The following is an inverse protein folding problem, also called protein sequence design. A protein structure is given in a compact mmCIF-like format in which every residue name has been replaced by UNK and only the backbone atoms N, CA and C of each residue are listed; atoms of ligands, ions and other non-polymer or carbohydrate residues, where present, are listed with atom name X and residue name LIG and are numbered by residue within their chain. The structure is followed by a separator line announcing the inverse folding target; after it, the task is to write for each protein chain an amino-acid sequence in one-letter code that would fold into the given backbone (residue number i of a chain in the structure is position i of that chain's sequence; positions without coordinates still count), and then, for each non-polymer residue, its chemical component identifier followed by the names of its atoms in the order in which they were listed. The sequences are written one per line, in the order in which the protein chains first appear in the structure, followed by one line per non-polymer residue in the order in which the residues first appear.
data_IF_871672101128
#
_entry.id   IF_871672101128
#
_cell.length_a   1.000
_cell.length_b   1.000
_cell.length_c   1.000
_cell.angle_alpha   90.00
_cell.angle_beta   90.00
_cell.angle_gamma   90.00
#
_symmetry.space_group_name_H-M   'P 1'
#
loop_
_entity.id
_entity.type
_entity.pdbx_description
1 polymer ?
#
# COMPACT_ATOMS: atom_id res chain seq x y z
N UNK A 1 5.38 14.87 -16.29
CA UNK A 1 4.54 14.33 -15.35
C UNK A 1 3.27 15.16 -15.94
N UNK A 2 1.88 14.45 -15.67
CA UNK A 2 0.44 15.25 -15.95
C UNK A 2 -0.22 14.73 -14.46
N UNK A 3 -0.95 15.47 -14.04
CA UNK A 3 -2.72 15.48 -13.60
C UNK A 3 -3.90 14.90 -14.16
N UNK A 4 -3.91 13.96 -13.43
CA UNK A 4 -5.09 13.38 -14.31
C UNK A 4 -6.66 13.34 -13.16
N UNK A 5 -7.68 13.92 -13.79
CA UNK A 5 -9.12 14.18 -13.40
C UNK A 5 -10.08 13.58 -13.92
N UNK A 6 -11.19 12.58 -13.31
CA UNK A 6 -12.04 12.21 -13.98
C UNK A 6 -13.44 13.16 -14.21
N UNK A 7 -13.73 13.55 -15.75
CA UNK A 7 -15.14 14.35 -15.99
C UNK A 7 -16.07 13.77 -15.57
N UNK A 8 -16.29 12.26 -15.09
CA UNK A 8 -17.55 12.22 -14.92
C UNK A 8 -17.68 11.66 -13.13
N UNK A 9 -17.67 12.16 -11.94
CA UNK A 9 -18.13 11.93 -10.98
C UNK A 9 -18.78 13.21 -9.94
N UNK A 10 -19.33 12.59 -8.88
CA UNK A 10 -19.34 13.57 -7.60
C UNK A 10 -18.39 14.29 -7.45
N UNK A 11 -17.26 14.14 -6.97
CA UNK A 11 -16.25 14.77 -6.80
C UNK A 11 -15.09 15.54 -7.75
N UNK A 12 -15.79 15.40 -9.07
CA UNK A 12 -15.20 16.45 -10.15
C UNK A 12 -14.68 17.64 -10.05
N UNK A 13 -15.06 18.31 -9.42
CA UNK A 13 -14.98 19.69 -9.03
C UNK A 13 -13.96 20.10 -7.91
N UNK A 14 -13.94 19.26 -6.99
CA UNK A 14 -13.11 19.19 -5.63
C UNK A 14 -11.66 18.80 -5.98
N UNK A 15 -11.78 17.61 -7.16
CA UNK A 15 -10.37 16.61 -7.33
C UNK A 15 -9.83 17.68 -8.64
N UNK A 16 -10.78 18.60 -9.12
CA UNK A 16 -10.07 19.28 -10.03
C UNK A 16 -9.70 20.61 -9.38
N UNK A 17 -9.98 21.00 -8.59
CA UNK A 17 -9.40 22.09 -7.73
C UNK A 17 -8.55 21.94 -7.16
N UNK A 18 -8.14 20.80 -6.48
CA UNK A 18 -6.86 20.17 -5.77
C UNK A 18 -6.07 19.97 -6.61
N UNK A 19 -6.24 19.53 -8.31
CA UNK A 19 -5.18 19.28 -9.23
C UNK A 19 -4.57 20.51 -9.75
N UNK A 20 -5.08 22.15 -9.96
CA UNK A 20 -5.02 23.18 -10.46
C UNK A 20 -4.15 23.69 -8.90
N UNK A 21 -4.39 22.98 -7.65
CA UNK A 21 -3.51 23.88 -6.38
C UNK A 21 -1.86 23.01 -6.45
N UNK A 22 -1.77 22.23 -6.77
CA UNK A 22 -0.68 20.88 -7.16
C UNK A 22 -0.43 21.87 -8.29
N UNK A 23 -0.46 21.87 -9.28
CA UNK A 23 -0.24 22.60 -10.61
C UNK A 23 0.17 24.10 -10.57
N UNK A 24 -0.29 24.57 -9.71
CA UNK A 24 0.17 26.30 -9.53
C UNK A 24 1.27 25.96 -8.99
N UNK A 25 1.43 25.40 -7.89
CA UNK A 25 2.33 25.62 -6.95
C UNK A 25 3.97 24.56 -7.53
N UNK A 26 3.55 23.39 -9.00
CA UNK A 26 4.71 23.47 -9.36
C UNK A 26 5.11 23.83 -10.22
N UNK A 27 4.30 25.04 -10.75
CA UNK A 27 4.85 25.92 -11.84
C UNK A 27 5.56 27.31 -10.99
N UNK A 28 5.77 27.41 -9.63
CA UNK A 28 6.23 28.35 -9.12
C UNK A 28 7.47 27.51 -8.71
N UNK A 29 7.31 26.49 -8.27
CA UNK A 29 8.68 25.65 -7.35
C UNK A 29 9.33 25.03 -8.64
N UNK A 30 8.95 24.24 -9.85
CA UNK A 30 9.01 23.42 -10.63
C UNK A 30 8.60 23.70 -12.12
N UNK A 31 9.08 25.44 -12.92
CA UNK A 31 8.24 25.61 -13.89
C UNK A 31 8.60 24.53 -15.21
N UNK A 32 7.14 23.50 -15.37
CA UNK A 32 7.37 22.88 -17.06
C UNK A 32 7.50 21.29 -16.00
N UNK A 33 7.28 21.48 -14.99
CA UNK A 33 7.65 20.05 -14.31
C UNK A 33 6.03 19.27 -14.77
N UNK A 34 4.97 20.10 -14.18
CA UNK A 34 4.11 19.33 -14.53
C UNK A 34 3.21 20.03 -16.14
N UNK A 35 3.07 19.38 -17.16
CA UNK A 35 2.46 19.56 -18.46
C UNK A 35 1.46 20.22 -18.27
N UNK A 36 0.57 19.19 -17.90
CA UNK A 36 -1.20 19.84 -17.37
C UNK A 36 -1.80 18.77 -16.83
N UNK A 37 -3.34 19.17 -16.79
CA UNK A 37 -4.33 18.49 -16.04
C UNK A 37 -5.08 17.75 -17.03
N UNK A 38 -5.22 16.67 -17.61
CA UNK A 38 -6.22 16.00 -18.28
C UNK A 38 -7.24 15.58 -17.47
N UNK A 39 -8.33 16.03 -18.37
CA UNK A 39 -9.63 15.79 -17.94
C UNK A 39 -10.13 14.70 -18.47
N UNK A 40 -9.50 13.67 -18.02
CA UNK A 40 -10.32 12.21 -18.58
C UNK A 40 -11.98 12.10 -18.99
N UNK A 41 -12.51 11.01 -19.98
CA UNK A 41 -13.62 11.08 -19.79
C UNK A 41 -13.88 9.52 -19.08
N UNK A 42 -13.04 8.84 -18.78
CA UNK A 42 -13.13 6.80 -18.25
C UNK A 42 -13.09 7.29 -16.23
N UNK A 43 -13.95 6.25 -15.39
CA UNK A 43 -14.06 5.90 -14.50
C UNK A 43 -12.53 5.77 -13.68
N UNK A 44 -11.99 6.41 -12.77
CA UNK A 44 -10.87 6.58 -12.23
C UNK A 44 -10.86 6.20 -11.07
N UNK A 45 -11.65 5.44 -10.28
CA UNK A 45 -12.21 5.20 -8.93
C UNK A 45 -12.07 6.58 -7.76
N UNK A 46 -12.28 7.94 -8.84
CA UNK A 46 -12.04 8.96 -7.88
C UNK A 46 -13.76 9.73 -7.20
N UNK A 47 -14.43 9.05 -7.59
CA UNK A 47 -16.12 8.72 -7.20
C UNK A 47 -16.25 8.60 -5.67
N UNK A 48 -14.64 7.26 -5.32
CA UNK A 48 -14.96 7.41 -4.29
C UNK A 48 -14.12 8.01 -2.90
N UNK A 49 -14.01 8.94 -3.15
CA UNK A 49 -13.71 10.09 -2.36
C UNK A 49 -13.42 11.45 -3.01
N UNK A 50 -13.49 12.64 -2.51
CA UNK A 50 -13.38 13.90 -2.62
C UNK A 50 -11.63 14.34 -2.69
N UNK A 51 -11.17 14.83 -3.78
CA UNK A 51 -9.66 15.21 -3.55
C UNK A 51 -8.97 14.00 -4.05
N UNK A 52 -9.77 12.97 -4.50
CA UNK A 52 -8.80 12.25 -5.06
C UNK A 52 -7.98 12.35 -6.61
N UNK A 53 -7.03 12.34 -6.99
CA UNK A 53 -5.86 12.69 -8.64
C UNK A 53 -5.25 11.53 -8.62
N UNK A 54 -5.26 11.45 -9.93
CA UNK A 54 -4.24 10.12 -10.24
C UNK A 54 -3.00 10.93 -11.05
N UNK A 55 -1.94 10.70 -10.29
CA UNK A 55 -0.84 10.84 -10.94
C UNK A 55 0.16 10.04 -12.20
N UNK A 56 0.57 10.87 -13.16
CA UNK A 56 0.99 10.12 -13.80
C UNK A 56 2.64 10.37 -14.55
N UNK A 57 3.30 9.42 -14.00
CA UNK A 57 4.96 9.51 -14.14
C UNK A 57 5.61 8.61 -16.14
N UNK A 58 6.30 9.38 -16.62
CA UNK A 58 7.04 9.21 -17.71
C UNK A 58 5.56 9.26 -18.36
N UNK A 59 6.42 8.73 -19.88
CA UNK A 59 5.82 8.29 -21.09
C UNK A 59 6.71 7.67 -21.81
N UNK A 60 5.95 6.77 -22.80
CA UNK A 60 6.89 5.97 -23.86
C UNK A 60 8.25 6.42 -24.42
N UNK A 61 9.81 5.58 -23.78
CA UNK A 61 10.24 6.47 -23.51
C UNK A 61 11.26 7.22 -22.83
N UNK A 62 10.62 7.58 -21.89
CA UNK A 62 11.26 7.76 -20.47
C UNK A 62 11.92 6.96 -19.87
N UNK A 63 13.13 6.86 -19.08
CA UNK A 63 13.84 6.40 -18.35
C UNK A 63 13.83 6.68 -16.72
N UNK A 64 13.68 5.21 -16.48
CA UNK A 64 13.49 4.59 -15.18
C UNK A 64 13.92 5.81 -13.92
N UNK A 65 15.50 5.71 -13.97
CA UNK A 65 15.79 7.11 -13.39
C UNK A 65 15.39 7.87 -13.31
N UNK A 66 15.04 8.67 -13.95
CA UNK A 66 14.30 9.94 -14.37
C UNK A 66 13.23 10.26 -14.03
N UNK A 67 12.52 9.05 -14.29
CA UNK A 67 10.98 8.60 -13.39
C UNK A 67 11.03 8.50 -12.33
N UNK A 68 12.03 7.79 -11.20
CA UNK A 68 11.98 8.45 -10.20
C UNK A 68 12.60 9.71 -9.59
N UNK A 69 13.44 10.10 -10.20
CA UNK A 69 14.31 11.00 -9.84
C UNK A 69 12.78 12.39 -9.84
N UNK A 70 12.03 12.04 -10.76
CA UNK A 70 10.87 12.98 -10.36
C UNK A 70 9.86 12.96 -9.94
N UNK A 71 10.20 12.02 -8.81
CA UNK A 71 8.62 11.64 -7.73
C UNK A 71 9.34 12.68 -6.67
N UNK A 72 10.55 12.63 -6.36
CA UNK A 72 11.40 13.51 -5.22
C UNK A 72 10.58 15.01 -5.46
N UNK A 73 10.73 15.67 -6.55
CA UNK A 73 10.48 16.93 -7.04
C UNK A 73 8.82 17.31 -6.69
N UNK A 74 7.89 15.83 -6.89
CA UNK A 74 6.56 15.72 -7.24
C UNK A 74 6.22 15.34 -4.95
N UNK A 75 7.00 14.99 -4.39
CA UNK A 75 7.03 14.77 -3.65
C UNK A 75 6.92 16.46 -2.55
N UNK A 76 7.96 17.21 -2.96
CA UNK A 76 8.08 18.38 -2.50
C UNK A 76 6.82 18.92 -2.96
N UNK A 77 6.36 19.51 -4.54
CA UNK A 77 5.33 20.13 -4.84
C UNK A 77 4.37 19.64 -3.92
N UNK A 78 4.01 18.43 -4.08
CA UNK A 78 2.72 18.25 -3.29
C UNK A 78 2.62 18.36 -1.39
N UNK A 79 3.80 18.28 -0.91
CA UNK A 79 4.20 18.88 0.24
C UNK A 79 3.58 20.20 0.47
N UNK A 80 4.12 21.49 -0.77
CA UNK A 80 3.59 22.75 -0.45
C UNK A 80 2.42 22.62 -1.14
N UNK A 81 1.87 21.86 -1.65
CA UNK A 81 0.49 22.04 -2.15
C UNK A 81 -0.82 22.00 -1.96
N UNK A 82 -0.38 20.87 -0.74
CA UNK A 82 -1.26 20.17 0.10
C UNK A 82 -1.54 20.52 1.47
N UNK A 83 0.09 21.45 1.85
CA UNK A 83 0.11 21.37 3.37
C UNK A 83 1.23 22.71 3.57
N UNK A 84 1.70 23.55 2.14
CA UNK A 84 1.96 24.98 2.39
C UNK A 84 3.57 24.80 2.91
N UNK A 85 4.07 24.39 3.02
CA UNK A 85 5.19 24.11 3.23
C UNK A 85 6.69 24.67 2.59
N UNK A 86 6.78 26.35 3.03
CA UNK A 86 7.92 26.69 1.80
C UNK A 86 9.45 26.31 2.04
N UNK A 87 9.79 25.73 0.86
CA UNK A 87 10.81 24.88 1.05
C UNK A 87 12.42 25.93 1.25
N UNK A 88 12.95 26.33 2.48
CA UNK A 88 14.11 26.95 2.50
C UNK A 88 15.14 26.98 1.61
N UNK A 89 15.09 28.35 0.95
CA UNK A 89 15.89 29.06 -0.18
C UNK A 89 15.87 30.28 -0.33
N UNK A 90 15.89 30.90 0.71
CA UNK A 90 16.53 32.46 0.26
C UNK A 90 16.34 33.41 -0.12
N UNK A 91 15.30 34.72 0.79
CA UNK A 91 15.47 35.78 0.16
C UNK A 91 14.01 36.63 -0.21
N UNK A 92 13.65 37.50 0.78
CA UNK A 92 12.97 38.67 0.95
C UNK A 92 11.61 38.80 1.02
N UNK A 93 11.51 39.50 1.45
CA UNK A 93 9.65 40.24 1.95
C UNK A 93 8.76 40.89 1.23
N UNK A 94 7.76 40.57 0.48
CA UNK A 94 6.57 41.05 0.59
C UNK A 94 5.61 40.62 0.99
N UNK A 95 4.58 41.43 1.53
CA UNK A 95 3.22 41.11 2.00
C UNK A 95 2.16 41.27 0.76
N UNK A 96 1.34 40.36 1.02
CA UNK A 96 -0.08 40.71 0.49
C UNK A 96 -0.94 39.72 1.44
N UNK A 97 -1.97 40.29 1.99
CA UNK A 97 -2.99 40.34 2.74
C UNK A 97 -4.26 40.01 2.61
N UNK A 98 -4.46 38.20 2.47
CA UNK A 98 -5.92 38.05 1.71
C UNK A 98 -6.35 36.91 3.40
N UNK A 99 -7.56 38.02 4.00
CA UNK A 99 -7.84 36.94 5.03
C UNK A 99 -9.01 36.18 4.90
N UNK A 100 -8.68 35.14 4.14
CA UNK A 100 -9.78 33.58 4.36
C UNK A 100 -8.83 33.26 5.84
N UNK A 101 -9.71 32.39 6.52
CA UNK A 101 -9.11 31.58 7.68
C UNK A 101 -8.77 30.25 7.22
N UNK A 102 -7.31 30.32 7.04
CA UNK A 102 -6.56 28.96 6.63
C UNK A 102 -6.91 27.92 7.67
N UNK A 103 -7.49 26.77 7.15
CA UNK A 103 -7.74 25.53 8.44
C UNK A 103 -6.36 25.17 8.35
N UNK A 104 -6.59 24.31 9.75
CA UNK A 104 -5.05 23.59 10.21
C UNK A 104 -4.37 22.92 9.21
N UNK A 105 -3.65 22.55 8.61
CA UNK A 105 -3.16 20.76 8.13
C UNK A 105 -3.63 19.91 8.83
N UNK A 106 -3.78 19.21 8.01
CA UNK A 106 -4.04 17.58 8.41
C UNK A 106 -3.31 17.19 8.76
N UNK A 107 -3.49 16.25 10.31
CA UNK A 107 -2.40 15.86 11.16
C UNK A 107 -2.11 14.26 10.19
N UNK A 108 -0.74 13.77 10.51
CA UNK A 108 0.00 12.85 10.20
C UNK A 108 0.74 12.19 11.25
N UNK A 109 0.68 10.74 10.94
CA UNK A 109 1.51 10.53 11.87
C UNK A 109 3.09 9.71 11.38
N UNK A 110 4.27 10.03 12.04
CA UNK A 110 5.45 10.09 11.91
C UNK A 110 6.00 8.42 11.64
N UNK A 111 5.42 7.74 12.72
CA UNK A 111 5.37 6.17 13.10
C UNK A 111 4.89 5.57 12.34
N UNK A 112 5.71 4.83 11.33
CA UNK A 112 4.61 4.01 10.33
C UNK A 112 4.41 2.92 10.87
N UNK A 113 4.27 2.48 11.80
CA UNK A 113 4.22 0.83 13.21
C UNK A 113 2.68 0.79 13.17
N UNK A 114 1.49 0.65 12.25
CA UNK A 114 0.22 0.63 12.57
C UNK A 114 0.06 -0.87 12.69
N UNK A 115 0.27 -1.67 12.37
CA UNK A 115 0.32 -3.18 13.30
C UNK A 115 1.99 -3.92 13.79
N UNK A 116 1.55 -3.97 15.40
CA UNK A 116 2.11 -3.99 16.38
C UNK A 116 2.06 -5.03 17.09
N UNK A 117 3.16 -6.24 18.12
CA UNK A 117 2.71 -7.04 18.61
C UNK A 117 2.77 -6.42 20.20
N UNK A 118 3.79 -5.54 21.16
CA UNK A 118 3.50 -5.19 22.37
C UNK A 118 2.82 -4.04 22.69
N UNK A 119 3.88 -2.84 21.85
CA UNK A 119 3.32 -1.68 21.71
C UNK A 119 3.52 -1.14 20.61
N UNK A 120 3.07 0.26 20.12
CA UNK A 120 3.43 0.80 19.25
C UNK A 120 3.85 2.40 19.67
N UNK A 121 4.82 3.30 19.25
CA UNK A 121 5.12 4.35 19.43
C UNK A 121 4.39 5.39 18.67
N UNK A 122 3.54 6.19 18.69
CA UNK A 122 2.95 6.88 18.06
C UNK A 122 3.43 8.56 18.18
N UNK A 123 3.94 8.81 17.17
CA UNK A 123 4.48 10.67 16.92
C UNK A 123 3.56 11.14 15.91
N UNK A 124 3.19 12.51 16.05
CA UNK A 124 2.20 12.95 15.54
C UNK A 124 2.91 14.33 14.80
N UNK A 125 2.94 14.62 13.88
CA UNK A 125 2.96 16.05 12.68
C UNK A 125 2.24 16.51 12.45
N UNK A 126 2.08 18.24 12.20
CA UNK A 126 0.71 19.02 11.27
C UNK A 126 1.90 19.68 11.23
N UNK A 127 1.75 20.68 9.71
CA UNK A 127 2.78 21.18 8.84
C UNK A 127 2.28 22.80 9.41
N UNK A 128 1.19 22.74 9.89
CA UNK A 128 0.60 24.32 10.17
C UNK A 128 1.60 24.55 11.31
N UNK A 129 1.94 25.88 11.68
CA UNK A 129 2.92 26.21 12.63
C UNK A 129 1.68 26.64 13.60
N UNK A 130 2.21 26.10 15.29
CA UNK A 130 1.14 26.51 15.92
C UNK A 130 -0.37 25.68 16.26
N UNK A 131 -0.31 24.91 15.17
CA UNK A 131 -1.69 24.07 15.30
C UNK A 131 -1.97 23.29 16.50
N UNK A 132 -2.69 22.84 17.27
CA UNK A 132 -2.95 22.12 18.39
C UNK A 132 -3.46 20.62 17.71
N UNK A 133 -2.76 19.71 17.94
CA UNK A 133 -3.70 18.43 17.33
C UNK A 133 -4.47 17.72 18.75
N UNK A 134 -5.26 17.23 18.32
CA UNK A 134 -6.55 16.41 19.10
C UNK A 134 -6.99 15.24 18.96
N UNK A 135 -6.81 13.95 19.73
CA UNK A 135 -7.06 13.04 18.85
C UNK A 135 -8.06 11.89 20.00
N UNK A 136 -8.33 10.96 19.34
CA UNK A 136 -9.23 9.69 19.92
C UNK A 136 -8.87 8.33 19.57
N UNK A 137 -9.00 7.34 20.69
CA UNK A 137 -8.63 6.24 19.71
C UNK A 137 -9.62 5.08 20.14
N UNK A 138 -10.75 5.52 20.67
CA UNK A 138 -12.00 4.77 20.24
C UNK A 138 -13.11 4.98 18.56
N UNK A 139 -11.89 5.66 17.81
CA UNK A 139 -12.65 6.32 16.58
C UNK A 139 -13.97 7.24 16.71
N UNK A 140 -13.93 7.87 17.98
CA UNK A 140 -15.07 9.16 17.66
C UNK A 140 -14.15 10.80 17.25
N UNK A 141 -14.93 10.84 16.72
CA UNK A 141 -14.33 12.44 16.57
C UNK A 141 -13.86 13.53 17.19
N UNK A 142 -12.50 13.80 16.81
CA UNK A 142 -11.37 14.71 17.83
C UNK A 142 -11.99 15.89 18.28
N UNK A 143 -12.78 16.62 18.76
CA UNK A 143 -12.98 17.92 19.09
C UNK A 143 -11.59 18.34 20.31
N UNK A 144 -11.85 19.75 20.42
CA UNK A 144 -11.01 20.72 21.02
C UNK A 144 -11.08 19.88 22.37
N UNK A 145 -12.27 18.94 22.83
CA UNK A 145 -12.18 18.94 24.36
C UNK A 145 -11.66 17.13 24.72
N UNK A 146 -11.48 17.35 23.44
CA UNK A 146 -10.25 15.30 23.18
C UNK A 146 -8.74 15.50 23.72
N UNK A 147 -8.47 14.28 24.05
CA UNK A 147 -6.91 14.36 24.49
C UNK A 147 -5.77 15.38 23.22
N UNK A 148 -5.52 16.43 23.86
CA UNK A 148 -4.58 17.24 23.28
C UNK A 148 -3.02 16.24 22.83
N UNK A 149 -2.55 16.28 21.32
CA UNK A 149 -1.05 15.62 21.13
C UNK A 149 0.28 16.90 21.70
N UNK A 150 0.39 16.23 22.97
CA UNK A 150 1.66 17.08 23.47
C UNK A 150 3.66 16.53 23.38
N UNK A 151 3.42 15.45 23.27
CA UNK A 151 4.43 14.27 23.03
C UNK A 151 3.98 12.70 22.85
N UNK A 152 4.97 12.24 21.80
CA UNK A 152 5.16 10.83 21.45
C UNK A 152 4.47 10.12 22.67
N UNK A 153 3.10 8.59 22.58
CA UNK A 153 2.87 7.98 23.05
C UNK A 153 2.73 6.91 22.80
N UNK A 154 2.39 6.05 23.76
CA UNK A 154 2.28 4.90 23.22
C UNK A 154 1.15 3.79 23.33
N UNK A 155 0.66 3.03 22.49
CA UNK A 155 -0.66 2.23 22.60
C UNK A 155 -0.33 0.59 22.79
N UNK A 156 -0.96 0.31 23.45
CA UNK A 156 -0.93 -1.60 23.86
C UNK A 156 -1.30 -2.04 23.16
N UNK A 157 -2.74 -2.12 22.66
CA UNK A 157 -4.38 -2.60 22.61
C UNK A 157 -4.38 -1.61 20.99
N UNK A 158 -5.54 -2.69 20.30
CA UNK A 158 -5.64 -2.01 19.09
C UNK A 158 -6.75 -0.96 19.33
N UNK A 159 -6.61 -0.34 18.05
CA UNK A 159 -7.33 1.51 18.49
C UNK A 159 -8.09 1.82 17.01
N UNK A 160 -8.72 2.40 17.06
CA UNK A 160 -8.85 3.78 15.83
C UNK A 160 -8.68 4.99 16.15
N UNK A 161 -6.85 5.63 16.16
CA UNK A 161 -6.85 6.55 16.14
C UNK A 161 -7.52 7.86 15.35
N UNK A 162 -8.05 8.77 15.81
CA UNK A 162 -8.46 9.66 15.05
C UNK A 162 -7.69 10.75 15.43
N UNK A 163 -7.35 12.03 14.65
CA UNK A 163 -6.71 13.42 14.63
C UNK A 163 -7.26 14.33 13.59
N UNK A 164 -7.11 15.08 14.26
CA UNK A 164 -7.65 16.99 14.06
C UNK A 164 -6.80 17.52 14.74
N UNK A 165 -6.42 18.89 13.64
CA UNK A 165 -5.28 19.90 13.72
C UNK A 165 -6.56 20.69 13.92
N UNK A 166 -5.86 21.49 15.17
CA UNK A 166 -7.03 23.28 14.86
C UNK A 166 -5.68 24.42 14.93
N UNK A 167 -5.91 25.33 14.24
CA UNK A 167 -5.26 26.59 13.83
C UNK A 167 -4.95 27.49 15.78
N UNK A 168 -3.75 28.06 15.68
CA UNK A 168 -4.53 29.10 17.04
C UNK A 168 -5.26 29.87 17.06
N UNK A 169 -6.36 30.01 16.05
CA UNK A 169 -7.73 31.01 16.14
C UNK A 169 -8.34 30.21 16.02
N UNK A 170 -8.24 28.83 16.07
CA UNK A 170 -9.21 27.52 16.48
C UNK A 170 -10.26 27.13 14.92
N UNK A 171 -9.51 27.57 14.01
CA UNK A 171 -10.22 26.91 12.88
C UNK A 171 -9.76 25.42 12.73
N UNK A 172 -10.37 24.72 12.50
CA UNK A 172 -10.35 23.06 12.47
C UNK A 172 -10.38 22.91 11.20
N UNK A 173 -8.98 21.83 11.35
CA UNK A 173 -8.41 20.71 9.70
C UNK A 173 -9.43 19.64 9.47
N UNK A 174 -9.19 19.17 8.59
CA UNK A 174 -9.57 17.63 8.37
C UNK A 174 -9.50 16.73 9.51
N UNK A 175 -10.39 15.56 9.72
CA UNK A 175 -10.17 14.50 10.82
C UNK A 175 -9.53 13.28 9.50
N UNK A 176 -8.18 13.01 10.09
CA UNK A 176 -7.60 11.47 9.76
C UNK A 176 -8.18 10.29 10.72
N UNK A 177 -8.47 9.38 10.10
CA UNK A 177 -8.45 8.10 10.71
C UNK A 177 -7.33 7.02 10.68
N UNK A 178 -7.17 6.66 11.31
CA UNK A 178 -6.04 5.01 11.08
C UNK A 178 -6.05 4.20 12.09
N UNK A 179 -6.21 2.99 11.33
CA UNK A 179 -6.84 1.55 12.36
C UNK A 179 -5.14 1.18 12.54
N UNK A 180 -5.12 1.00 14.30
CA UNK A 180 -4.08 0.46 14.36
C UNK A 180 -3.93 -1.19 15.12
N UNK A 181 -3.75 -1.92 14.34
CA UNK A 181 -3.84 -3.05 14.86
C UNK A 181 -2.43 -3.88 16.00
N UNK A 182 -2.96 -4.95 16.80
CA UNK A 182 -2.66 -5.57 17.69
C UNK A 182 -2.30 -7.08 16.79
N UNK A 183 -0.96 -7.42 17.06
CA UNK A 183 -1.06 -8.29 16.49
C UNK A 183 -0.52 -9.93 17.04
N UNK A 184 -0.68 -11.08 17.38
CA UNK A 184 -0.21 -12.00 17.97
C UNK A 184 0.57 -12.78 16.96
N UNK A 185 1.81 -13.07 17.51
CA UNK A 185 2.86 -14.55 17.45
C UNK A 185 2.02 -15.26 16.03
N UNK A 186 2.41 -15.85 14.83
CA UNK A 186 1.80 -17.24 14.48
C UNK A 186 1.99 -17.99 14.67
N UNK A 187 2.12 -19.51 15.48
CA UNK A 187 3.02 -20.67 15.71
C UNK A 187 3.87 -20.95 14.36
N UNK A 188 5.18 -21.21 14.76
CA UNK A 188 6.10 -21.76 14.10
C UNK A 188 5.86 -23.36 13.82
N UNK A 189 5.99 -23.81 12.64
CA UNK A 189 6.35 -25.68 12.62
C UNK A 189 7.54 -25.79 12.95
N UNK A 190 7.85 -27.11 13.66
CA UNK A 190 9.23 -27.81 14.09
C UNK A 190 9.71 -28.70 12.76
N UNK A 191 10.29 -27.83 11.71
CA UNK A 191 10.93 -29.20 11.21
C UNK A 191 11.93 -29.28 10.56
N UNK A 192 12.78 -30.23 10.48
CA UNK A 192 14.03 -31.13 10.63
C UNK A 192 15.20 -31.41 9.35
N UNK A 193 14.27 -31.09 8.56
CA UNK A 193 15.19 -30.77 7.27
C UNK A 193 13.84 -30.25 5.67
N UNK A 194 14.96 -29.19 5.49
CA UNK A 194 14.02 -28.53 4.27
C UNK A 194 15.12 -28.22 3.61
N UNK A 195 14.83 -28.64 2.62
CA UNK A 195 15.83 -27.68 1.25
C UNK A 195 15.35 -26.71 0.51
N UNK A 196 15.71 -25.66 -0.52
CA UNK A 196 15.29 -24.78 -1.24
C UNK A 196 14.58 -25.26 -2.47
N UNK A 197 13.71 -24.31 -2.55
CA UNK A 197 12.54 -23.92 -3.57
C UNK A 197 11.15 -24.76 -3.10
N UNK A 198 10.20 -24.86 -3.57
CA UNK A 198 8.91 -25.45 -4.00
C UNK A 198 8.68 -26.37 -4.01
N UNK A 199 7.13 -27.25 -3.78
CA UNK A 199 7.06 -28.55 -4.61
C UNK A 199 5.33 -27.34 -5.05
N UNK A 200 5.44 -27.78 -6.85
CA UNK A 200 4.33 -27.64 -7.44
C UNK A 200 3.70 -28.52 -7.82
N UNK A 201 2.50 -28.50 -8.35
CA UNK A 201 1.56 -29.21 -8.96
C UNK A 201 0.66 -28.07 -10.31
N UNK A 202 0.98 -28.49 -11.31
CA UNK A 202 0.31 -27.66 -12.33
C UNK A 202 -0.85 -28.11 -13.27
N UNK A 203 -1.92 -28.03 -13.28
CA UNK A 203 -3.05 -28.32 -13.76
C UNK A 203 -3.59 -27.70 -15.26
N UNK A 204 -4.07 -27.93 -16.09
CA UNK A 204 -4.61 -27.19 -17.33
C UNK A 204 -6.58 -27.82 -17.16
N UNK A 205 -6.85 -26.68 -17.74
CA UNK A 205 -8.34 -26.32 -17.30
C UNK A 205 -9.28 -25.32 -17.14
N UNK A 206 -10.17 -25.06 -17.44
CA UNK A 206 -10.83 -23.73 -17.01
C UNK A 206 -11.31 -23.68 -16.00
N UNK A 207 -10.98 -22.84 -15.28
CA UNK A 207 -10.70 -22.69 -13.56
C UNK A 207 -11.91 -20.89 -13.39
N UNK A 208 -12.96 -21.04 -12.35
CA UNK A 208 -13.54 -19.66 -12.14
C UNK A 208 -12.68 -19.00 -10.59
N UNK A 209 -11.82 -20.42 -10.03
CA UNK A 209 -11.74 -20.02 -8.73
C UNK A 209 -10.49 -21.00 -8.16
N UNK A 210 -9.76 -20.80 -7.54
CA UNK A 210 -8.81 -21.91 -6.91
C UNK A 210 -9.08 -23.10 -6.59
N UNK A 211 -10.12 -23.47 -6.13
CA UNK A 211 -10.86 -24.37 -5.70
C UNK A 211 -11.13 -25.24 -6.49
N UNK A 212 -11.34 -25.32 -8.29
CA UNK A 212 -11.77 -25.66 -9.20
C UNK A 212 -10.83 -26.77 -9.49
N UNK A 213 -9.56 -26.32 -9.51
CA UNK A 213 -8.44 -27.64 -9.58
C UNK A 213 -8.23 -28.58 -8.78
N UNK A 214 -8.97 -28.50 -7.32
CA UNK A 214 -8.83 -29.45 -6.16
C UNK A 214 -10.04 -30.78 -6.91
N UNK A 215 -10.66 -30.58 -8.17
CA UNK A 215 -11.05 -31.62 -8.78
C UNK A 215 -10.76 -32.36 -9.81
N UNK A 216 -9.73 -32.25 -9.97
CA UNK A 216 -8.52 -32.62 -11.16
C UNK A 216 -7.67 -32.77 -11.07
N UNK A 217 -7.16 -33.74 -11.52
CA UNK A 217 -5.21 -34.39 -11.13
C UNK A 217 -4.24 -33.33 -12.11
N UNK A 218 -3.56 -33.10 -11.51
CA UNK A 218 -2.33 -32.21 -11.98
C UNK A 218 -1.77 -33.06 -13.26
N UNK A 219 -1.12 -31.98 -14.05
CA UNK A 219 -0.76 -32.54 -15.40
C UNK A 219 0.92 -33.03 -15.07
N UNK A 220 1.26 -32.01 -14.32
CA UNK A 220 2.83 -32.21 -14.17
C UNK A 220 2.48 -32.08 -12.72
N UNK A 221 4.37 -32.43 -11.90
CA UNK A 221 4.44 -32.08 -10.47
C UNK A 221 5.90 -32.24 -10.49
N UNK A 222 6.01 -31.52 -9.83
CA UNK A 222 7.94 -31.02 -9.74
C UNK A 222 8.52 -30.10 -8.75
N UNK A 223 9.80 -29.30 -8.78
CA UNK A 223 10.58 -28.73 -7.93
C UNK A 223 10.74 -27.61 -8.42
N UNK A 224 10.37 -26.20 -7.73
CA UNK A 224 10.34 -25.01 -8.26
C UNK A 224 10.90 -24.27 -6.99
N UNK A 225 12.19 -23.50 -8.12
CA UNK A 225 13.43 -22.21 -6.70
C UNK A 225 12.51 -21.11 -5.81
N UNK A 226 11.08 -20.93 -6.98
CA UNK A 226 9.98 -19.82 -6.26
C UNK A 226 8.95 -20.00 -6.97
N UNK A 227 7.82 -19.65 -6.48
CA UNK A 227 6.11 -19.36 -6.94
C UNK A 227 6.02 -18.40 -8.29
N UNK A 228 6.52 -19.28 -9.50
CA UNK A 228 6.53 -18.32 -10.47
C UNK A 228 5.70 -19.28 -11.97
N UNK A 229 5.08 -18.52 -12.66
CA UNK A 229 4.61 -18.83 -13.74
C UNK A 229 5.45 -19.59 -14.98
N UNK A 230 5.58 -20.64 -15.51
CA UNK A 230 6.09 -21.06 -16.36
C UNK A 230 5.26 -21.63 -17.79
N UNK A 231 4.30 -20.81 -18.32
CA UNK A 231 3.34 -20.97 -19.31
C UNK A 231 3.51 -21.80 -20.57
N UNK A 232 2.84 -22.47 -20.67
CA UNK A 232 3.58 -23.56 -22.01
C UNK A 232 2.62 -23.30 -23.37
N UNK A 233 3.31 -23.43 -24.36
CA UNK A 233 2.65 -22.66 -25.93
C UNK A 233 1.50 -23.41 -26.12
N UNK A 234 0.16 -23.06 -26.41
CA UNK A 234 -1.04 -23.07 -26.94
C UNK A 234 -1.72 -23.75 -25.83
N UNK A 235 -1.31 -23.45 -24.45
CA UNK A 235 -2.21 -22.85 -22.77
C UNK A 235 -2.35 -21.83 -22.81
N UNK A 236 -3.64 -21.62 -22.39
CA UNK A 236 -4.13 -20.54 -22.35
C UNK A 236 -4.93 -20.22 -20.73
N UNK A 237 -5.35 -21.48 -20.25
CA UNK A 237 -5.80 -22.10 -19.10
C UNK A 237 -5.47 -22.98 -18.68
N UNK A 238 -5.19 -22.44 -16.95
CA UNK A 238 -3.84 -23.34 -16.68
C UNK A 238 -3.63 -22.87 -15.30
N UNK A 239 -3.45 -23.81 -14.18
CA UNK A 239 -2.88 -23.54 -12.90
C UNK A 239 -2.00 -23.62 -12.19
N UNK A 240 -1.81 -23.55 -11.01
CA UNK A 240 -0.91 -24.10 -10.04
C UNK A 240 -1.07 -24.08 -9.08
N UNK A 241 -0.43 -25.25 -7.97
CA UNK A 241 -0.68 -25.25 -6.33
C UNK A 241 0.75 -25.21 -5.78
N UNK A 242 1.46 -24.51 -5.08
CA UNK A 242 3.04 -24.20 -4.93
C UNK A 242 2.59 -24.78 -3.26
N UNK A 243 3.85 -25.54 -3.04
CA UNK A 243 3.43 -26.22 -1.48
C UNK A 243 4.75 -26.03 -1.10
N UNK A 244 5.15 -25.50 0.03
CA UNK A 244 6.63 -25.85 1.02
C UNK A 244 6.73 -25.01 2.18
N UNK A 245 7.82 -24.07 2.17
CA UNK A 245 8.24 -23.72 3.95
C UNK A 245 8.26 -22.54 3.52
N UNK A 246 8.11 -21.18 4.76
CA UNK A 246 8.36 -20.09 4.60
C UNK A 246 9.70 -20.16 6.06
N UNK A 247 10.85 -19.64 5.64
CA UNK A 247 11.71 -18.79 6.35
C UNK A 247 11.45 -17.79 7.07
N UNK A 248 11.54 -17.46 7.97
CA UNK A 248 11.22 -15.98 8.93
C UNK A 248 12.83 -15.98 9.45
N UNK A 249 13.55 -15.41 9.00
CA UNK A 249 14.52 -14.67 9.47
C UNK A 249 14.75 -14.35 11.15
N UNK A 250 13.45 -13.52 11.32
CA UNK A 250 13.76 -12.78 12.76
C UNK A 250 11.93 -12.64 13.25
N UNK A 251 12.14 -12.72 14.35
CA UNK A 251 10.99 -11.87 15.50
C UNK A 251 10.49 -10.54 14.37
N UNK A 252 9.22 -10.65 14.50
CA UNK A 252 8.75 -8.86 13.54
C UNK A 252 7.60 -9.66 13.00
N UNK A 253 6.69 -7.92 12.02
CA UNK A 253 5.83 -7.97 11.86
C UNK A 253 5.71 -7.90 9.94
N UNK A 254 5.20 -8.94 9.65
CA UNK A 254 5.42 -8.98 8.19
C UNK A 254 4.04 -8.65 7.38
N UNK A 255 4.36 -8.30 6.39
CA UNK A 255 3.37 -7.86 5.27
C UNK A 255 3.88 -8.84 4.08
N UNK A 256 2.64 -10.16 3.70
CA UNK A 256 2.65 -9.95 2.25
C UNK A 256 1.66 -9.92 1.18
N UNK A 257 2.58 -9.62 -0.04
CA UNK A 257 1.41 -9.16 -1.47
C UNK A 257 1.84 -10.42 -2.03
N UNK A 258 0.20 -10.50 -2.73
CA UNK A 258 -0.32 -11.53 -3.93
C UNK A 258 -0.97 -10.51 -4.59
N UNK A 259 0.02 -10.63 -6.06
CA UNK A 259 -0.31 -9.91 -7.31
C UNK A 259 -0.80 -10.91 -8.24
N UNK A 260 -2.07 -11.40 -8.68
CA UNK A 260 -2.17 -11.98 -9.93
C UNK A 260 -3.27 -11.97 -11.08
N UNK A 261 -2.90 -12.38 -11.77
CA UNK A 261 -3.99 -11.82 -13.19
C UNK A 261 -4.19 -13.94 -13.88
N UNK A 262 -4.97 -14.34 -13.47
CA UNK A 262 -6.41 -14.18 -12.92
C UNK A 262 -6.50 -14.56 -11.41
N UNK A 263 -7.26 -14.98 -10.83
CA UNK A 263 -7.44 -15.61 -9.28
C UNK A 263 -6.28 -16.31 -8.62
N UNK A 264 -6.03 -16.15 -7.19
CA UNK A 264 -4.90 -16.79 -6.39
C UNK A 264 -5.30 -16.38 -5.23
N UNK A 265 -4.75 -17.60 -3.99
CA UNK A 265 -4.98 -17.31 -2.30
C UNK A 265 -3.33 -17.96 -1.93
N UNK A 266 -2.64 -17.29 -1.16
CA UNK A 266 -2.19 -17.39 -0.50
C UNK A 266 -2.34 -17.69 1.25
N UNK A 267 -1.56 -19.08 1.65
CA UNK A 267 -1.96 -19.32 2.83
C UNK A 267 -0.92 -19.64 4.24
N UNK A 268 -0.91 -20.00 4.90
CA UNK A 268 0.27 -19.45 5.84
C UNK A 268 -0.40 -20.26 7.28
N UNK A 269 0.62 -21.55 7.34
CA UNK A 269 -0.18 -22.58 8.26
C UNK A 269 -1.22 -23.07 8.14
N UNK A 270 -1.41 -23.34 7.02
CA UNK A 270 -2.98 -23.86 6.32
C UNK A 270 -4.35 -22.52 6.69
N UNK A 271 -3.83 -21.80 7.01
CA UNK A 271 -4.96 -20.44 6.94
C UNK A 271 -4.58 -19.80 5.85
N UNK A 272 -6.06 -19.47 5.65
CA UNK A 272 -5.72 -18.11 4.18
C UNK A 272 -5.63 -17.30 4.65
N UNK A 273 -4.32 -16.58 4.14
CA UNK A 273 -3.87 -15.59 4.37
C UNK A 273 -4.39 -14.18 3.25
N UNK A 274 -4.18 -14.26 2.34
CA UNK A 274 -4.64 -13.27 1.13
C UNK A 274 -5.58 -14.24 0.67
N UNK A 275 -7.04 -13.76 0.33
CA UNK A 275 -7.96 -13.73 -0.79
C UNK A 275 -7.94 -13.21 -1.75
N UNK A 276 -7.54 -13.71 -3.11
CA UNK A 276 -7.29 -12.52 -4.31
C UNK A 276 -7.84 -13.75 -5.52
N UNK A 277 -8.25 -14.60 -5.31
CA UNK A 277 -9.44 -15.35 -6.31
C UNK A 277 -10.76 -14.95 -7.14
N UNK A 278 -11.07 -15.54 -8.00
CA UNK A 278 -11.67 -15.35 -8.98
C UNK A 278 -11.22 -14.33 -10.19
N UNK A 279 -11.94 -14.54 -11.51
CA UNK A 279 -11.35 -14.04 -12.71
C UNK A 279 -11.51 -12.54 -12.55
N UNK A 280 -9.84 -11.60 -12.96
CA UNK A 280 -9.92 -10.50 -12.83
C UNK A 280 -8.76 -10.18 -13.25
N UNK A 281 -8.02 -8.87 -14.01
CA UNK A 281 -7.24 -8.26 -14.27
C UNK A 281 -5.87 -8.09 -13.11
N UNK A 282 -4.64 -8.56 -13.38
CA UNK A 282 -3.55 -7.84 -12.95
C UNK A 282 -4.33 -7.19 -11.59
N UNK A 283 -3.97 -7.42 -10.56
CA UNK A 283 -4.13 -6.68 -8.96
C UNK A 283 -3.49 -7.38 -8.06
N UNK A 284 -2.88 -6.90 -7.09
CA UNK A 284 -2.52 -7.02 -5.78
C UNK A 284 -3.31 -7.17 -4.56
N UNK A 285 -3.41 -7.91 -3.84
CA UNK A 285 -3.56 -7.92 -2.47
C UNK A 285 -2.71 -8.04 -1.35
N UNK A 286 -2.94 -7.67 0.14
CA UNK A 286 -1.99 -7.89 0.83
C UNK A 286 -2.36 -7.76 2.23
N UNK A 287 -1.61 -9.16 3.07
CA UNK A 287 -2.20 -9.24 4.51
C UNK A 287 -0.91 -8.88 5.50
N UNK A 288 -1.20 -8.57 6.23
CA UNK A 288 0.04 -7.90 7.78
C UNK A 288 -0.06 -9.45 8.83
N UNK A 289 0.66 -10.02 9.59
CA UNK A 289 0.59 -10.64 10.64
C UNK A 289 1.99 -10.53 11.43
N UNK A 290 2.34 -11.25 12.46
CA UNK A 290 3.21 -11.22 12.93
C UNK A 290 4.25 -12.27 13.24
N UNK A 291 5.51 -12.95 12.58
CA UNK A 291 6.41 -13.98 12.98
C UNK A 291 6.86 -13.96 14.02
N UNK A 292 7.38 -14.90 14.40
CA UNK A 292 8.42 -15.80 15.23
C UNK A 292 9.51 -15.70 14.20
N UNK A 293 10.65 -15.76 14.63
CA UNK A 293 11.94 -16.48 13.75
C UNK A 293 11.42 -17.84 13.71
N UNK A 294 11.78 -18.60 12.60
CA UNK A 294 11.45 -19.89 12.22
C UNK A 294 10.55 -20.19 11.05
N UNK A 295 9.98 -21.51 11.09
CA UNK A 295 9.74 -22.42 9.40
C UNK A 295 8.29 -21.71 9.43
N UNK A 296 7.29 -22.00 8.64
CA UNK A 296 6.08 -21.57 8.10
C UNK A 296 5.34 -22.44 7.20
N UNK A 297 4.42 -23.91 7.05
CA UNK A 297 4.02 -23.97 6.06
C UNK A 297 3.34 -22.96 4.85
N UNK A 298 3.86 -22.79 3.97
CA UNK A 298 3.36 -21.83 2.91
C UNK A 298 2.58 -22.67 1.80
N UNK A 299 1.55 -22.39 0.94
CA UNK A 299 0.76 -22.25 -0.28
C UNK A 299 0.33 -21.23 -0.89
N UNK A 300 0.39 -21.61 -2.19
CA UNK A 300 -0.16 -20.37 -3.11
C UNK A 300 -0.81 -20.96 -4.04
N UNK A 301 -1.99 -21.01 -4.14
CA UNK A 301 -3.11 -21.91 -5.27
C UNK A 301 -3.23 -20.28 -6.47
N UNK A 302 -3.29 -20.78 -7.63
CA UNK A 302 -3.08 -19.54 -8.65
C UNK A 302 -3.62 -20.46 -9.64
N UNK A 303 -4.69 -19.55 -10.87
CA UNK A 303 -5.38 -20.27 -11.77
C UNK A 303 -5.14 -18.86 -12.68
N UNK A 304 -4.99 -19.01 -14.10
CA UNK A 304 -4.97 -18.59 -15.66
C UNK A 304 -6.67 -18.32 -16.10
N UNK A 305 -7.18 -17.60 -16.45
CA UNK A 305 -8.64 -17.97 -17.27
C UNK A 305 -8.62 -17.42 -18.82
N UNK A 306 -7.33 -16.98 -18.87
CA UNK A 306 -6.89 -16.40 -20.34
C UNK A 306 -6.21 -15.10 -20.61
N UNK A 307 -5.93 -14.61 -21.87
CA UNK A 307 -4.91 -13.29 -21.70
C UNK A 307 -4.19 -13.11 -20.98
N UNK A 308 -3.84 -12.24 -20.32
CA UNK A 308 -2.72 -11.60 -19.43
C UNK A 308 -2.46 -12.25 -18.06
N UNK A 309 -1.22 -12.68 -18.15
CA UNK A 309 -0.98 -13.89 -17.19
C UNK A 309 -0.20 -12.85 -16.46
N UNK A 310 0.19 -13.34 -14.71
CA UNK A 310 0.72 -13.03 -13.89
C UNK A 310 0.62 -13.55 -12.36
N UNK A 311 2.04 -13.70 -11.79
CA UNK A 311 1.30 -13.80 -10.62
C UNK A 311 3.06 -13.73 -10.03
N UNK A 312 2.97 -12.64 -8.46
CA UNK A 312 4.29 -12.07 -7.93
C UNK A 312 3.64 -12.50 -6.35
N UNK A 313 4.34 -13.29 -5.65
CA UNK A 313 5.15 -13.42 -4.18
C UNK A 313 5.44 -12.79 -3.73
N UNK A 314 5.66 -11.71 -2.81
CA UNK A 314 6.43 -11.42 -2.26
C UNK A 314 5.81 -10.75 -0.66
N UNK A 315 6.76 -10.03 -0.28
CA UNK A 315 6.87 -9.64 1.18
C UNK A 315 7.64 -8.73 2.08
N UNK A 316 7.69 -7.95 2.95
CA UNK A 316 8.09 -7.26 3.70
C UNK A 316 8.62 -7.49 4.66
N UNK A 317 9.27 -7.22 5.81
CA UNK A 317 9.95 -7.53 7.46
C UNK A 317 9.98 -5.89 7.72
N UNK A 318 10.30 -6.35 9.11
CA UNK A 318 10.65 -5.26 10.27
C UNK A 318 12.20 -4.94 9.68
N UNK A 319 12.85 -4.92 9.15
CA UNK A 319 14.02 -4.50 8.47
C UNK A 319 14.49 -3.85 6.72
N UNK A 320 13.05 -4.93 6.27
CA UNK A 320 13.29 -4.35 4.33
C UNK A 320 12.11 -4.32 3.94
N UNK A 321 11.98 -3.48 2.94
CA UNK A 321 10.76 -3.37 2.16
C UNK A 321 10.37 -4.08 1.76
N UNK A 322 9.03 -3.97 0.99
CA UNK A 322 8.74 -5.16 0.06
C UNK A 322 9.92 -5.80 -0.85
N UNK A 323 10.02 -6.90 -1.22
CA UNK A 323 10.72 -7.77 -2.13
C UNK A 323 9.89 -9.12 -2.20
N UNK A 324 10.24 -9.73 -3.51
CA UNK A 324 9.29 -11.09 -4.27
C UNK A 324 9.97 -12.30 -3.12
N UNK A 325 9.47 -13.37 -2.92
CA UNK A 325 9.76 -14.42 -2.21
C UNK A 325 10.59 -15.48 -3.30
N UNK A 326 12.17 -15.42 -2.58
CA UNK A 326 12.72 -16.63 -3.37
C UNK A 326 12.76 -18.15 -3.06
N UNK A 327 14.22 -18.62 -3.66
CA UNK A 327 14.17 -19.44 -3.52
C UNK A 327 15.48 -19.56 -2.01
N UNK A 328 15.40 -18.65 -1.19
CA UNK A 328 16.81 -18.59 -0.24
C UNK A 328 15.68 -18.32 0.96
N UNK A 329 13.72 -18.19 0.83
CA UNK A 329 13.31 -18.02 1.86
C UNK A 329 12.12 -18.82 1.33
N UNK A 330 12.10 -19.63 0.52
CA UNK A 330 11.16 -20.66 0.41
C UNK A 330 11.74 -21.75 -0.35
N UNK A 331 11.32 -23.25 0.77
CA UNK A 331 11.63 -24.44 1.09
C UNK A 331 10.33 -25.52 1.12
N UNK A 332 11.22 -26.58 0.48
CA UNK A 332 10.26 -28.00 0.92
C UNK A 332 11.05 -28.89 1.61
N UNK A 333 9.88 -30.12 2.64
CA UNK A 333 10.38 -30.77 3.45
C UNK A 333 11.31 -31.78 2.38
N UNK A 334 12.52 -31.82 2.82
CA UNK A 334 12.97 -33.20 1.87
C UNK A 334 12.31 -34.33 1.61
#
# INVERSE_FOLDING_TARGET
MRLFVGKRNQNSASNKNLAKTIKATADEMFPGFIKDIYMGKGNYNQELAPNSILLEFGTNGSNKEEVLGSTKYMAQVLSQAVYGTSGTGGGNESANNQSGASTAATPFILSNNTYFVDSTRIVLGCHTSDAEIYYTLDGSEPTRRSARYHTPFRIKDSAILRMRAYTRTGVAGYVVSEALKKVVYEPSATTSSLAPGVRFAYYEGSFNKVADMERIQPVETGLMMACRLQPRDGVEAFGYVYDGYLLAPADGVYTFYLLSNDGSKLYLNGKELIDNDGPHGAFEKSATLALKKGEYPIQVKYFQAGAGKALRVGWSGPKWTKQELTAETLFHQK
#
